data_IF_404056848003
#
_entry.id   IF_404056848003
#
_cell.length_a   1.000
_cell.length_b   1.000
_cell.length_c   1.000
_cell.angle_alpha   90.00
_cell.angle_beta   90.00
_cell.angle_gamma   90.00
#
_symmetry.space_group_name_H-M   'P 1'
#
loop_
_entity.id
_entity.type
_entity.pdbx_description
1 polymer ?
#
# COMPACT_ATOMS: atom_id res chain seq x y z
N UNK A 1 -11.32 -1.00 -8.17
CA UNK A 1 -10.91 -2.40 -8.67
C UNK A 1 -9.72 -2.15 -8.16
N UNK A 2 -8.91 -2.93 -8.07
CA UNK A 2 -7.36 -2.68 -6.67
C UNK A 2 -6.80 -2.91 -7.60
N UNK A 3 -5.27 -2.22 -8.44
CA UNK A 3 -4.54 -2.26 -9.34
C UNK A 3 -3.55 -3.30 -8.92
N UNK A 4 -2.89 -4.51 -9.80
CA UNK A 4 -1.89 -5.89 -9.70
C UNK A 4 -1.04 -5.27 -8.47
N UNK A 5 -0.20 -5.89 -8.26
CA UNK A 5 1.04 -5.60 -7.38
C UNK A 5 2.48 -5.64 -7.98
N UNK A 6 1.84 -5.24 -9.58
CA UNK A 6 3.24 -5.27 -9.98
C UNK A 6 2.74 -3.68 -10.61
N UNK A 7 1.94 -2.69 -9.88
CA UNK A 7 1.78 -1.39 -10.25
C UNK A 7 2.76 -0.48 -9.73
N UNK A 8 3.36 0.42 -10.30
CA UNK A 8 4.59 0.97 -9.78
C UNK A 8 4.29 2.02 -8.67
N UNK A 9 3.13 2.23 -8.57
CA UNK A 9 2.70 3.35 -7.09
C UNK A 9 2.41 2.40 -5.66
N UNK A 10 2.96 0.79 -5.96
CA UNK A 10 2.95 0.19 -4.58
C UNK A 10 4.44 0.36 -4.06
N UNK A 11 5.37 0.42 -4.97
CA UNK A 11 6.61 0.51 -4.82
C UNK A 11 6.47 2.48 -4.24
N UNK A 12 6.35 3.34 -4.85
CA UNK A 12 6.26 4.55 -4.67
C UNK A 12 5.94 5.04 -2.80
N UNK A 13 4.26 4.19 -2.75
CA UNK A 13 3.87 4.19 -1.71
C UNK A 13 5.50 3.63 -0.65
N UNK A 14 5.70 2.27 -0.79
CA UNK A 14 6.61 2.34 0.58
C UNK A 14 7.86 2.37 0.34
N UNK A 15 8.29 3.64 -0.72
CA UNK A 15 9.62 4.26 -0.71
C UNK A 15 9.13 5.55 -0.44
N UNK A 16 8.05 6.05 0.13
CA UNK A 16 7.91 7.63 0.11
C UNK A 16 7.98 8.41 -1.29
N UNK A 17 8.21 7.70 -2.13
CA UNK A 17 7.92 8.59 -3.08
C UNK A 17 6.33 9.26 -3.72
N UNK A 18 5.81 8.66 -2.84
CA UNK A 18 4.13 8.87 -2.87
C UNK A 18 3.50 8.71 -2.23
N UNK A 19 3.02 10.01 -0.81
CA UNK A 19 2.21 9.81 0.21
C UNK A 19 0.77 10.56 0.30
N UNK A 20 0.17 9.76 0.33
CA UNK A 20 -1.47 9.76 -0.26
C UNK A 20 -2.38 10.30 1.53
N UNK A 21 -3.04 10.95 1.38
CA UNK A 21 -3.59 11.42 2.86
C UNK A 21 -4.87 9.75 2.84
N UNK A 22 -4.70 8.78 3.35
CA UNK A 22 -5.40 7.83 3.35
C UNK A 22 -6.63 8.37 4.84
N UNK A 23 -7.41 7.72 4.91
CA UNK A 23 -8.75 7.84 5.48
C UNK A 23 -8.68 6.73 6.73
N UNK A 24 -8.06 5.12 5.96
CA UNK A 24 -8.16 4.23 7.20
C UNK A 24 -6.41 4.26 7.72
N UNK A 25 -7.47 3.79 9.09
CA UNK A 25 -5.80 3.70 10.42
C UNK A 25 -5.05 2.76 10.21
N UNK A 26 -5.99 1.95 10.10
CA UNK A 26 -5.76 0.24 9.92
C UNK A 26 -4.78 0.29 8.59
N UNK A 27 -4.95 1.21 7.42
CA UNK A 27 -4.33 1.03 6.49
C UNK A 27 -2.96 1.45 6.80
N UNK A 28 -3.06 2.92 7.09
CA UNK A 28 -1.77 3.73 7.05
C UNK A 28 -1.05 2.64 8.70
N UNK A 29 -1.41 2.45 9.41
CA UNK A 29 -0.75 1.53 10.49
C UNK A 29 0.18 0.43 9.62
N UNK A 30 -0.99 -0.42 8.51
CA UNK A 30 0.21 -1.71 7.73
C UNK A 30 1.14 -1.23 6.97
N UNK A 31 1.13 0.36 6.48
CA UNK A 31 1.51 0.89 5.38
C UNK A 31 2.96 1.46 6.40
N UNK A 32 2.86 2.14 7.23
CA UNK A 32 3.70 2.60 8.02
C UNK A 32 4.51 1.02 8.91
N UNK A 33 4.47 0.59 8.77
CA UNK A 33 4.60 -0.96 9.53
C UNK A 33 5.77 -1.78 7.99
N UNK A 34 5.01 -1.87 7.23
CA UNK A 34 5.69 -2.47 5.58
C UNK A 34 7.05 -1.31 5.94
N UNK A 35 6.80 -0.01 5.31
CA UNK A 35 7.96 1.17 5.06
C UNK A 35 9.01 0.73 6.33
N UNK A 36 8.76 0.41 7.53
CA UNK A 36 9.68 0.52 8.17
C UNK A 36 10.25 -0.88 8.02
N UNK A 37 9.59 -2.12 7.99
CA UNK A 37 10.48 -3.19 7.41
C UNK A 37 11.38 -3.71 6.53
N UNK A 38 10.78 -2.40 5.39
CA UNK A 38 12.26 -2.08 4.07
C UNK A 38 13.20 -1.42 4.97
N UNK A 39 12.52 -0.40 5.10
CA UNK A 39 13.79 0.52 5.14
C UNK A 39 15.16 -0.08 6.28
N UNK A 40 14.86 -1.30 7.26
CA UNK A 40 15.57 -2.17 8.20
C UNK A 40 15.86 -3.35 7.50
N UNK A 41 15.70 -3.63 6.36
CA UNK A 41 16.24 -4.67 5.45
C UNK A 41 15.37 -5.74 6.22
N UNK A 42 14.22 -6.04 6.73
CA UNK A 42 13.53 -6.88 7.77
C UNK A 42 12.89 -8.16 6.54
N UNK A 43 12.40 -7.17 5.69
CA UNK A 43 11.55 -7.75 4.29
C UNK A 43 12.17 -6.78 3.41
N UNK A 44 12.07 -7.65 2.13
CA UNK A 44 12.34 -7.21 0.58
C UNK A 44 11.36 -6.38 0.38
N UNK A 45 11.57 -4.96 -0.64
CA UNK A 45 10.43 -4.46 -1.26
C UNK A 45 9.48 -5.14 -2.04
N UNK A 46 9.44 -5.96 -2.79
CA UNK A 46 8.54 -7.24 -3.29
C UNK A 46 7.58 -7.95 -2.18
N UNK A 47 8.21 -8.40 -1.63
CA UNK A 47 7.28 -8.51 -0.37
C UNK A 47 6.27 -8.02 0.52
N UNK A 48 6.70 -6.51 0.55
CA UNK A 48 6.21 -5.78 1.26
C UNK A 48 5.29 -5.60 0.30
N UNK A 49 5.59 -5.39 -1.42
CA UNK A 49 4.39 -5.16 -1.90
C UNK A 49 2.94 -5.91 -1.87
N UNK A 50 3.73 -7.07 -2.19
CA UNK A 50 2.74 -8.68 -2.19
C UNK A 50 2.14 -8.61 -0.98
N UNK A 51 2.36 -7.90 0.45
CA UNK A 51 1.90 -8.12 1.43
C UNK A 51 0.79 -7.14 1.38
N UNK A 52 1.08 -5.51 0.98
CA UNK A 52 0.30 -4.65 1.19
C UNK A 52 -0.85 -4.91 -0.54
N UNK A 53 -0.12 -5.30 -1.13
CA UNK A 53 -1.36 -5.96 -2.24
C UNK A 53 -2.60 -6.60 -1.40
N UNK A 54 -2.41 -8.00 -1.03
CA UNK A 54 -3.10 -8.96 -0.20
C UNK A 54 -4.03 -8.17 0.77
N UNK A 55 -3.67 -7.07 1.64
CA UNK A 55 -4.24 -6.79 2.63
C UNK A 55 -5.34 -5.97 2.22
N UNK A 56 -4.78 -5.03 1.38
CA UNK A 56 -5.94 -4.45 0.47
C UNK A 56 -6.85 -4.96 -0.75
N UNK A 57 -6.44 -5.86 -0.78
CA UNK A 57 -7.71 -7.38 -1.80
C UNK A 57 -8.39 -7.99 -1.08
N UNK A 58 -8.02 -8.73 0.58
CA UNK A 58 -8.90 -9.12 1.14
C UNK A 58 -9.86 -8.08 1.81
N UNK A 59 -10.01 -7.05 1.95
CA UNK A 59 -10.49 -6.39 2.51
C UNK A 59 -11.12 -4.78 1.34
N UNK A 60 -11.08 -5.17 0.24
CA UNK A 60 -11.30 -4.24 -0.93
C UNK A 60 -12.72 -2.98 -0.44
N UNK A 61 -13.74 -4.11 0.07
CA UNK A 61 -15.01 -3.35 -0.05
C UNK A 61 -14.34 -2.02 1.66
N UNK A 62 -13.20 -1.87 2.46
CA UNK A 62 -13.25 -1.43 3.14
C UNK A 62 -12.38 -0.11 2.61
N UNK A 63 -11.47 -0.56 1.94
CA UNK A 63 -10.17 0.18 1.73
C UNK A 63 -10.46 0.70 0.13
N UNK A 64 -11.87 1.00 -0.30
CA UNK A 64 -12.19 1.25 -2.05
C UNK A 64 -11.78 2.87 -1.83
N UNK A 65 -11.89 3.82 -0.85
CA UNK A 65 -11.98 4.82 -0.89
C UNK A 65 -10.69 5.33 -0.45
N UNK A 66 -9.92 4.86 -0.08
CA UNK A 66 -8.48 4.68 0.03
C UNK A 66 -7.11 4.08 -1.18
N UNK A 67 -7.63 3.39 -1.77
CA UNK A 67 -7.13 2.46 -3.15
C UNK A 67 -7.37 3.68 -4.21
N UNK A 68 -8.95 4.16 -4.06
CA UNK A 68 -9.02 5.27 -4.94
C UNK A 68 -8.49 6.97 -5.31
N UNK A 69 -8.15 6.79 -3.83
CA UNK A 69 -6.71 8.17 -3.65
C UNK A 69 -5.75 7.41 -4.27
N UNK A 70 -5.12 6.19 -3.56
CA UNK A 70 -3.55 6.26 -4.09
C UNK A 70 -3.47 6.22 -5.44
N UNK A 71 -4.25 5.68 -6.13
CA UNK A 71 -4.33 5.09 -7.83
C UNK A 71 -5.14 6.24 -8.75
N UNK A 72 -5.62 7.69 -8.09
CA UNK A 72 -6.24 8.23 -9.01
C UNK A 72 -7.46 7.70 -10.26
N UNK A 73 -8.08 6.69 -8.59
CA UNK A 73 -9.35 5.97 -9.64
C UNK A 73 -10.76 6.66 -9.27
N UNK A 74 -11.06 7.21 -10.58
CA UNK A 74 -12.37 8.10 -10.63
C UNK A 74 -13.75 7.33 -10.66
#
# INVERSE_FOLDING_TARGET
MIPNSSHQLWNDLLTEKHQPTLSSLSLQMKLNALKFAVKYNKISLDEAIEDLYRFCANNAHMYQKDVNTIFNLS
#
